data_IF_124173434289
#
_entry.id   IF_124173434289
#
_cell.length_a   1.000
_cell.length_b   1.000
_cell.length_c   1.000
_cell.angle_alpha   90.00
_cell.angle_beta   90.00
_cell.angle_gamma   90.00
#
_symmetry.space_group_name_H-M   'P 1'
#
loop_
_entity.id
_entity.type
_entity.pdbx_description
1 polymer ?
#
# COMPACT_ATOMS: atom_id res chain seq x y z
N UNK A 1 -1.98 -21.60 13.17
CA UNK A 1 -0.34 -20.97 13.54
C UNK A 1 -0.78 -19.30 12.94
N UNK A 2 -0.75 -18.97 14.47
CA UNK A 2 -1.58 -17.31 14.81
C UNK A 2 -0.69 -16.23 13.27
N UNK A 3 -1.51 -15.88 13.00
CA UNK A 3 -0.58 -15.35 11.99
C UNK A 3 -0.15 -13.81 12.50
N UNK A 4 1.18 -13.90 12.51
CA UNK A 4 1.54 -12.67 13.03
C UNK A 4 0.94 -11.21 11.61
N UNK A 5 0.53 -10.26 12.70
CA UNK A 5 0.17 -9.38 11.96
C UNK A 5 1.80 -8.58 11.75
N UNK A 6 1.41 -8.29 10.49
CA UNK A 6 3.03 -7.33 9.91
C UNK A 6 2.69 -6.08 10.20
N UNK A 7 4.00 -5.68 11.01
CA UNK A 7 4.31 -4.76 11.78
C UNK A 7 4.20 -3.30 10.69
N UNK A 8 4.40 -3.31 9.36
CA UNK A 8 4.56 -2.76 8.37
C UNK A 8 2.98 -2.84 7.21
N UNK A 9 2.95 -1.63 7.30
CA UNK A 9 1.36 -1.48 6.56
C UNK A 9 1.73 -0.52 5.34
N UNK A 10 0.96 -0.63 4.07
CA UNK A 10 1.05 0.39 2.62
C UNK A 10 -0.06 0.84 2.90
N UNK A 11 0.23 2.64 2.54
CA UNK A 11 -0.74 3.30 2.76
C UNK A 11 -0.64 4.25 1.40
N UNK A 12 -1.70 4.47 0.71
CA UNK A 12 -1.55 5.17 -0.79
C UNK A 12 -1.36 6.84 -0.21
N UNK A 13 -0.77 6.83 -1.75
CA UNK A 13 0.04 8.39 -1.46
C UNK A 13 -0.49 9.41 -1.28
N UNK A 14 -2.17 9.86 -0.94
CA UNK A 14 -2.80 10.26 -0.92
C UNK A 14 -3.74 10.31 0.37
N UNK A 15 -3.51 9.35 0.63
CA UNK A 15 -3.35 9.06 2.50
C UNK A 15 -2.62 9.55 3.30
N UNK A 16 -1.25 9.04 2.97
CA UNK A 16 0.17 9.61 3.54
C UNK A 16 0.30 11.13 3.59
N UNK A 17 -0.04 11.53 2.56
CA UNK A 17 0.12 13.11 2.55
C UNK A 17 -0.98 13.67 3.57
N UNK A 18 -2.23 13.23 3.17
CA UNK A 18 -3.30 14.03 4.38
C UNK A 18 -2.81 13.33 5.66
N UNK A 19 -2.05 12.34 6.41
CA UNK A 19 -2.13 11.85 7.42
C UNK A 19 -0.82 12.79 7.95
N UNK A 20 -0.23 13.14 6.75
CA UNK A 20 1.23 13.79 7.87
C UNK A 20 2.57 13.30 7.51
N UNK A 21 2.04 11.86 7.22
CA UNK A 21 3.45 10.91 6.82
C UNK A 21 4.18 10.89 5.71
N UNK A 22 3.47 11.91 4.84
CA UNK A 22 4.55 12.42 3.48
C UNK A 22 4.21 14.00 3.54
N UNK A 23 5.67 14.95 3.04
CA UNK A 23 5.27 16.44 2.79
C UNK A 23 5.19 16.45 1.20
N UNK A 24 4.03 16.34 0.69
CA UNK A 24 4.09 16.56 -0.87
C UNK A 24 2.47 17.53 -1.07
N UNK A 25 2.85 18.66 -1.87
CA UNK A 25 1.22 19.14 -2.05
C UNK A 25 0.38 18.10 -2.85
N UNK A 26 -0.57 18.12 -2.88
CA UNK A 26 -1.68 17.71 -3.08
C UNK A 26 -3.18 18.93 -3.81
N UNK A 27 -3.98 18.44 -4.64
CA UNK A 27 -5.06 19.48 -4.92
C UNK A 27 -6.17 18.73 -4.49
N UNK A 28 -6.52 17.69 -3.72
CA UNK A 28 -8.16 17.07 -3.02
C UNK A 28 -7.22 16.55 -2.35
N UNK A 29 -7.35 16.79 -0.54
CA UNK A 29 -7.00 15.35 0.48
C UNK A 29 -8.31 14.47 0.16
N UNK A 30 -7.89 13.29 0.48
CA UNK A 30 -8.80 12.13 0.78
C UNK A 30 -9.89 12.54 2.12
N UNK A 31 -10.75 11.85 1.81
CA UNK A 31 -11.74 11.98 3.16
C UNK A 31 -11.51 10.51 3.58
N UNK A 32 -11.32 9.81 2.94
CA UNK A 32 -11.31 7.94 3.60
C UNK A 32 -9.64 7.59 3.42
N UNK A 33 -8.87 7.04 4.75
CA UNK A 33 -7.49 6.77 4.32
C UNK A 33 -7.79 5.22 3.68
N UNK A 34 -6.80 5.16 2.86
CA UNK A 34 -6.71 3.90 1.79
C UNK A 34 -5.70 3.16 2.33
N UNK A 35 -5.77 1.96 2.75
CA UNK A 35 -5.06 1.13 3.73
C UNK A 35 -4.85 -0.65 2.50
N UNK A 36 -3.08 -0.74 2.39
CA UNK A 36 -2.81 -2.07 1.85
C UNK A 36 -2.08 -3.05 2.67
N UNK A 37 -2.25 -4.01 3.24
CA UNK A 37 -1.74 -4.44 3.39
C UNK A 37 0.01 -5.13 2.81
N UNK A 38 1.16 -5.24 4.03
CA UNK A 38 2.19 -5.32 3.60
C UNK A 38 2.73 -7.12 3.44
N UNK A 39 3.35 -7.36 2.96
CA UNK A 39 3.87 -8.81 2.69
C UNK A 39 5.56 -8.54 1.94
N UNK A 40 6.49 -9.24 2.61
CA UNK A 40 7.89 -9.02 2.66
C UNK A 40 7.62 -9.51 0.89
N UNK A 41 7.63 -8.42 0.02
CA UNK A 41 7.79 -9.28 -1.71
C UNK A 41 6.28 -9.33 -2.28
N UNK A 42 5.64 -10.38 -2.68
CA UNK A 42 4.52 -10.75 -3.24
C UNK A 42 3.76 -11.36 -2.39
N UNK A 43 2.68 -10.30 -2.61
CA UNK A 43 1.47 -11.67 -1.41
C UNK A 43 1.39 -13.20 -1.76
N UNK A 44 0.66 -13.89 -0.88
CA UNK A 44 1.04 -15.54 -1.40
C UNK A 44 -0.63 -15.47 -2.07
N UNK A 45 -1.36 -15.19 -2.20
CA UNK A 45 -2.72 -14.43 -2.98
C UNK A 45 -2.08 -14.32 -4.62
N UNK A 46 -2.96 -14.38 -5.28
CA UNK A 46 -2.73 -14.12 -6.82
C UNK A 46 -4.06 -13.46 -7.64
N UNK A 47 -4.77 -12.33 -6.83
CA UNK A 47 -6.05 -11.58 -7.69
C UNK A 47 -5.28 -11.42 -8.79
N UNK A 48 -6.01 -11.15 -10.03
CA UNK A 48 -5.45 -11.04 -11.49
C UNK A 48 -4.96 -9.30 -11.83
N UNK A 49 -5.94 -8.37 -10.49
CA UNK A 49 -5.23 -7.01 -11.01
C UNK A 49 -4.60 -6.20 -9.71
N UNK A 50 -3.80 -7.34 -8.86
CA UNK A 50 -3.78 -6.84 -7.87
C UNK A 50 -1.65 -6.96 -8.55
N UNK A 51 -1.36 -5.79 -8.32
CA UNK A 51 0.66 -5.24 -8.52
C UNK A 51 1.18 -6.32 -7.44
N UNK A 52 0.66 -6.79 -6.08
CA UNK A 52 1.01 -7.61 -4.96
C UNK A 52 0.83 -8.93 -5.19
N UNK A 53 0.27 -9.49 -6.11
CA UNK A 53 -0.12 -11.16 -6.41
C UNK A 53 1.21 -12.18 -6.90
N UNK A 54 1.16 -12.77 -6.47
CA UNK A 54 2.16 -13.81 -6.27
C UNK A 54 2.73 -14.17 -7.48
N UNK A 55 2.16 -13.52 -8.95
CA UNK A 55 2.52 -14.08 -10.51
C UNK A 55 2.84 -12.81 -10.75
N UNK A 56 2.03 -11.61 -10.65
CA UNK A 56 2.62 -10.31 -10.54
C UNK A 56 3.74 -9.67 -11.30
N UNK A 57 4.12 -9.14 -12.41
CA UNK A 57 5.06 -9.07 -12.97
C UNK A 57 5.41 -7.44 -12.18
N UNK A 58 4.20 -6.66 -11.91
CA UNK A 58 4.39 -5.00 -11.96
C UNK A 58 5.05 -4.99 -10.38
N UNK A 59 5.41 -4.04 -10.05
CA UNK A 59 6.03 -3.33 -9.31
C UNK A 59 4.93 -3.05 -7.72
N UNK A 60 4.92 -3.66 -7.16
CA UNK A 60 4.01 -4.21 -5.71
C UNK A 60 3.90 -2.86 -4.60
N UNK A 61 4.51 -1.91 -4.92
CA UNK A 61 4.11 -0.31 -4.32
C UNK A 61 3.28 0.41 -5.16
N UNK A 62 2.71 -0.24 -6.59
CA UNK A 62 2.45 0.79 -7.12
C UNK A 62 1.05 -0.19 -8.31
N UNK A 63 -0.13 -0.56 -7.25
CA UNK A 63 -1.80 -0.64 -7.63
C UNK A 63 -2.35 0.18 -7.77
N UNK A 64 -3.21 0.14 -9.12
CA UNK A 64 -4.08 0.67 -10.06
C UNK A 64 -3.42 2.39 -10.01
N UNK A 65 -2.44 2.19 -10.08
CA UNK A 65 -1.55 3.38 -10.81
C UNK A 65 -1.22 4.43 -9.76
N UNK A 66 -1.81 3.97 -8.33
CA UNK A 66 -1.01 4.84 -7.09
C UNK A 66 0.19 4.09 -6.65
N UNK A 67 0.67 5.23 -5.73
CA UNK A 67 2.37 4.29 -5.01
C UNK A 67 1.82 4.39 -3.75
N UNK A 68 2.08 3.17 -3.48
CA UNK A 68 1.62 3.16 -1.88
C UNK A 68 2.86 2.80 -0.90
N UNK A 69 3.51 3.85 -0.39
CA UNK A 69 4.74 3.81 0.54
C UNK A 69 4.34 2.78 1.79
N UNK A 70 5.39 2.17 2.21
CA UNK A 70 5.52 1.61 3.94
C UNK A 70 5.92 2.39 4.66
N UNK A 71 5.13 2.07 5.78
CA UNK A 71 5.39 2.84 7.60
C UNK A 71 5.72 1.71 8.65
N UNK A 72 6.39 2.02 9.25
CA UNK A 72 5.78 1.35 10.24
C UNK A 72 4.72 1.61 11.24
N UNK A 73 3.92 0.49 11.71
CA UNK A 73 2.75 0.45 12.42
C UNK A 73 3.38 1.00 14.34
#
# INVERSE_FOLDING_TARGET
>A
MLGRCPNEIRVSIGSAIALGLVRADIMEKPSTAYLLTYYPGKCSANCGFCSQARLSRGRSDLLSRVTWPVFRL
#
